data_IF_818226889645
#
_entry.id   IF_818226889645
#
_cell.length_a   1.000
_cell.length_b   1.000
_cell.length_c   1.000
_cell.angle_alpha   90.00
_cell.angle_beta   90.00
_cell.angle_gamma   90.00
#
_symmetry.space_group_name_H-M   'P 1'
#
loop_
_entity.id
_entity.type
_entity.pdbx_description
1 polymer ?
#
# COMPACT_ATOMS: atom_id res chain seq x y z
N UNK A 1 22.62 8.50 30.30
CA UNK A 1 22.78 8.36 28.64
C UNK A 1 23.56 9.36 28.14
N UNK A 2 24.82 8.80 27.47
CA UNK A 2 26.18 9.60 27.17
C UNK A 2 25.52 10.27 25.80
N UNK A 3 25.22 11.43 25.35
CA UNK A 3 24.43 12.38 24.06
C UNK A 3 26.23 11.97 23.64
N UNK A 4 25.79 11.33 22.26
CA UNK A 4 26.88 11.45 21.47
C UNK A 4 27.42 12.82 20.62
N UNK A 5 28.58 12.99 20.65
CA UNK A 5 28.70 13.87 19.83
C UNK A 5 27.85 13.93 18.32
N UNK A 6 27.43 12.92 18.06
CA UNK A 6 26.38 13.21 16.77
C UNK A 6 24.75 13.21 16.58
N UNK A 7 24.68 13.08 17.76
CA UNK A 7 22.99 13.29 18.45
C UNK A 7 22.52 14.18 17.71
N UNK A 8 23.24 15.23 16.84
CA UNK A 8 22.27 16.73 16.61
C UNK A 8 21.85 16.42 14.59
N UNK A 9 22.44 15.10 14.62
CA UNK A 9 21.94 14.65 12.94
C UNK A 9 20.26 14.30 12.94
N UNK A 10 19.43 14.00 13.87
CA UNK A 10 18.46 13.86 14.13
C UNK A 10 17.53 15.01 13.93
N UNK A 11 18.12 16.37 14.33
CA UNK A 11 17.06 17.54 14.22
C UNK A 11 16.96 17.61 12.58
N UNK A 12 17.52 16.75 11.54
CA UNK A 12 17.33 17.12 10.27
C UNK A 12 16.05 16.50 9.55
N UNK A 13 15.27 15.03 10.97
CA UNK A 13 14.22 14.55 10.22
C UNK A 13 13.57 15.60 10.27
N UNK A 14 12.46 15.88 9.08
CA UNK A 14 10.82 16.78 8.80
C UNK A 14 10.13 16.15 9.76
N UNK A 15 9.41 17.03 10.40
CA UNK A 15 7.57 16.13 10.83
C UNK A 15 6.83 16.42 9.52
N UNK A 16 6.27 15.06 9.27
CA UNK A 16 5.72 14.67 8.22
C UNK A 16 3.37 14.39 8.57
N UNK A 17 3.64 14.66 9.57
CA UNK A 17 2.16 14.61 10.41
C UNK A 17 1.18 15.19 9.55
N UNK A 18 0.06 14.13 9.58
CA UNK A 18 -1.40 14.22 8.22
C UNK A 18 -1.93 14.84 9.12
N UNK A 19 -2.57 16.51 8.61
CA UNK A 19 -3.62 16.86 9.14
C UNK A 19 -4.53 16.18 9.99
N UNK A 20 -5.08 16.38 10.75
CA UNK A 20 -5.85 15.84 11.87
C UNK A 20 -7.36 15.43 11.16
N UNK A 21 -7.83 14.82 11.92
CA UNK A 21 -9.63 14.51 11.36
C UNK A 21 -9.86 14.37 9.97
N UNK A 22 -8.55 14.38 9.50
CA UNK A 22 -9.09 14.24 7.76
C UNK A 22 -8.75 12.35 7.81
N UNK A 23 -9.04 11.59 6.16
CA UNK A 23 -8.88 10.39 5.81
C UNK A 23 -7.65 10.00 5.16
N UNK A 24 -6.71 9.33 5.65
CA UNK A 24 -5.48 9.47 4.98
C UNK A 24 -4.99 7.87 4.19
N UNK A 25 -5.30 7.97 3.32
CA UNK A 25 -5.07 7.18 1.66
C UNK A 25 -3.23 6.80 1.69
N UNK A 26 -3.26 5.50 1.96
CA UNK A 26 -2.12 4.86 1.17
C UNK A 26 -2.68 4.15 -0.05
N UNK A 27 -1.85 4.40 -1.18
CA UNK A 27 -2.19 3.72 -2.52
C UNK A 27 -0.60 3.57 -3.14
N UNK A 28 -0.49 2.19 -3.35
CA UNK A 28 0.62 1.23 -3.66
C UNK A 28 0.11 1.29 -5.23
N UNK A 29 1.20 0.93 -6.06
CA UNK A 29 1.12 0.54 -7.39
C UNK A 29 2.16 -0.03 -7.75
N UNK A 30 2.19 -1.48 -8.89
CA UNK A 30 3.13 -2.12 -9.14
C UNK A 30 4.81 -1.70 -9.76
N UNK A 31 5.75 -1.58 -9.23
CA UNK A 31 6.86 -0.56 -9.88
C UNK A 31 7.10 -2.06 -11.02
N UNK A 32 6.79 -1.17 -12.29
CA UNK A 32 7.37 -1.70 -13.69
C UNK A 32 6.54 -2.63 -13.87
N UNK A 33 4.99 -3.16 -13.40
CA UNK A 33 3.81 -4.12 -13.54
C UNK A 33 4.01 -5.08 -14.89
N UNK A 34 4.02 -3.97 -15.80
CA UNK A 34 4.18 -4.47 -17.18
C UNK A 34 5.15 -5.50 -17.59
N UNK A 35 6.35 -5.20 -17.07
CA UNK A 35 7.37 -6.30 -17.44
C UNK A 35 7.33 -6.98 -16.39
N UNK A 36 6.89 -6.63 -15.15
CA UNK A 36 6.73 -8.20 -14.33
C UNK A 36 5.61 -9.09 -14.93
N UNK A 37 4.33 -8.71 -15.51
CA UNK A 37 3.11 -9.58 -15.58
C UNK A 37 4.02 -10.44 -17.12
N UNK A 38 4.70 -9.67 -17.92
CA UNK A 38 5.21 -10.37 -19.06
C UNK A 38 5.96 -11.34 -18.74
N UNK A 39 7.28 -10.86 -17.93
CA UNK A 39 8.33 -12.08 -17.35
C UNK A 39 7.72 -13.25 -17.00
N UNK A 40 6.95 -12.95 -15.80
CA UNK A 40 5.75 -14.63 -15.41
C UNK A 40 4.71 -14.74 -15.83
N UNK A 41 4.38 -14.84 -16.84
CA UNK A 41 3.61 -15.14 -18.42
C UNK A 41 2.17 -14.86 -17.69
N UNK A 42 1.89 -13.66 -17.41
CA UNK A 42 0.25 -13.37 -16.76
C UNK A 42 -0.86 -13.24 -17.92
N UNK A 43 -1.83 -13.86 -17.66
CA UNK A 43 -3.06 -13.94 -18.80
C UNK A 43 -3.27 -13.28 -18.92
N UNK A 44 -3.90 -12.20 -20.22
CA UNK A 44 -4.57 -11.49 -20.99
C UNK A 44 -5.72 -11.86 -20.97
N UNK A 45 -6.82 -10.14 -20.63
CA UNK A 45 -6.29 -9.43 -20.28
C UNK A 45 -6.28 -9.04 -18.79
N UNK A 46 -6.75 -10.06 -17.92
CA UNK A 46 -6.78 -10.23 -16.64
C UNK A 46 -6.26 -11.62 -16.27
N UNK A 47 -5.11 -11.73 -14.93
CA UNK A 47 -4.99 -13.22 -14.47
C UNK A 47 -5.37 -12.93 -13.00
N UNK A 48 -6.26 -14.33 -13.12
CA UNK A 48 -7.47 -14.14 -11.78
C UNK A 48 -6.03 -14.33 -10.51
N UNK A 49 -4.78 -15.18 -10.76
CA UNK A 49 -3.82 -15.79 -9.76
C UNK A 49 -3.34 -14.27 -9.07
N UNK A 50 -2.94 -13.65 -10.31
CA UNK A 50 -2.44 -12.06 -10.01
C UNK A 50 -3.39 -11.27 -8.86
N UNK A 51 -4.40 -11.01 -9.63
CA UNK A 51 -5.57 -10.24 -8.84
C UNK A 51 -6.03 -10.81 -7.18
N UNK A 52 -6.11 -12.35 -7.37
CA UNK A 52 -6.37 -13.31 -5.91
C UNK A 52 -4.52 -13.16 -5.40
N UNK A 53 -3.92 -13.41 -5.42
CA UNK A 53 -2.93 -12.66 -4.81
C UNK A 53 -2.78 -11.38 -4.46
N UNK A 54 -2.90 -10.29 -4.53
CA UNK A 54 -3.00 -8.62 -4.55
C UNK A 54 -3.96 -8.54 -3.85
N UNK A 55 -4.99 -9.21 -3.47
CA UNK A 55 -5.83 -9.24 -2.44
C UNK A 55 -5.76 -9.95 -1.25
N UNK A 56 -5.18 -11.44 -1.07
CA UNK A 56 -4.19 -11.91 0.08
C UNK A 56 -3.54 -10.93 0.50
N UNK A 57 -2.90 -10.17 -0.14
CA UNK A 57 -1.93 -8.92 -0.04
C UNK A 57 -2.50 -8.03 1.09
N UNK A 58 -3.32 -7.55 0.54
CA UNK A 58 -4.33 -6.44 0.86
C UNK A 58 -5.49 -6.99 2.31
N UNK A 59 -5.30 -7.77 2.02
CA UNK A 59 -5.97 -8.69 3.68
C UNK A 59 -5.34 -8.53 4.39
N UNK A 60 -3.98 -9.36 4.59
CA UNK A 60 -2.93 -9.56 5.05
C UNK A 60 -2.66 -8.07 6.01
N UNK A 61 -2.39 -7.01 4.81
CA UNK A 61 -2.24 -5.51 5.25
C UNK A 61 -3.33 -5.22 6.45
N UNK A 62 -4.36 -5.69 6.20
CA UNK A 62 -5.72 -4.97 7.10
C UNK A 62 -5.73 -5.63 8.16
N UNK A 63 -5.37 -6.53 8.30
CA UNK A 63 -5.05 -7.71 9.46
C UNK A 63 -4.54 -7.46 10.84
N UNK A 64 -3.49 -7.42 10.03
CA UNK A 64 -1.73 -6.60 10.79
C UNK A 64 -1.49 -5.30 10.74
N UNK A 65 -2.25 -4.51 10.47
CA UNK A 65 -2.09 -3.09 10.74
C UNK A 65 -3.92 -2.75 11.01
N UNK A 66 -3.45 -1.31 12.28
CA UNK A 66 -4.51 -0.80 13.14
C UNK A 66 -5.46 0.17 11.88
N UNK A 67 -6.75 0.15 12.04
CA UNK A 67 -7.40 1.41 12.11
C UNK A 67 -7.79 1.50 10.06
N UNK A 68 -7.32 0.33 9.53
CA UNK A 68 -7.83 0.48 8.15
C UNK A 68 -9.22 0.42 8.29
N UNK A 69 -9.85 1.01 7.47
CA UNK A 69 -11.62 0.35 7.13
C UNK A 69 -12.18 0.45 6.20
N UNK A 70 -11.73 0.64 4.57
CA UNK A 70 -11.77 -0.45 3.84
C UNK A 70 -9.92 -0.37 2.94
N UNK A 71 -10.20 -1.17 2.30
CA UNK A 71 -8.99 -1.40 1.12
C UNK A 71 -9.79 -1.51 -0.51
N UNK A 72 -9.40 -0.76 -1.67
CA UNK A 72 -10.05 -0.76 -3.01
C UNK A 72 -9.15 -1.51 -3.86
N UNK A 73 -8.83 -2.16 -4.70
CA UNK A 73 -7.74 -2.71 -5.87
C UNK A 73 -7.97 -3.22 -6.42
N UNK A 74 -7.51 -2.78 -7.91
CA UNK A 74 -7.53 -2.97 -9.07
C UNK A 74 -6.19 -2.99 -10.11
N UNK A 75 -6.06 -4.21 -11.05
CA UNK A 75 -4.72 -4.50 -11.71
C UNK A 75 -3.75 -4.40 -10.51
N UNK A 76 -2.54 -3.78 -10.67
CA UNK A 76 -1.64 -3.64 -9.89
C UNK A 76 -1.36 -2.51 -8.81
N UNK A 77 -2.37 -2.47 -8.88
CA UNK A 77 -3.06 -0.96 -7.62
C UNK A 77 -3.82 -1.47 -6.33
N UNK A 78 -3.44 -1.12 -5.13
CA UNK A 78 -4.44 -1.31 -4.18
C UNK A 78 -4.52 -0.12 -3.18
N UNK A 79 -5.39 0.57 -2.95
CA UNK A 79 -5.46 1.74 -1.83
C UNK A 79 -6.17 1.27 -0.60
N UNK A 80 -5.30 1.75 0.64
CA UNK A 80 -6.14 1.38 2.08
C UNK A 80 -6.46 3.07 2.61
N UNK A 81 -7.60 2.63 3.01
CA UNK A 81 -7.73 4.16 4.14
C UNK A 81 -7.97 4.38 5.55
N UNK A 82 -7.12 4.81 5.81
CA UNK A 82 -7.10 4.93 7.44
C UNK A 82 -8.33 5.72 7.81
N UNK A 83 -8.84 5.35 9.44
CA UNK A 83 -9.88 6.12 10.33
C UNK A 83 -9.40 7.56 10.23
N UNK A 84 -10.32 8.57 9.91
CA UNK A 84 -9.58 9.83 10.01
C UNK A 84 -9.31 10.40 11.48
N UNK A 85 -9.92 9.53 12.62
CA UNK A 85 -9.55 9.91 14.05
C UNK A 85 -8.28 8.98 14.26
N UNK A 86 -8.19 8.39 13.28
CA UNK A 86 -6.45 7.48 13.98
C UNK A 86 -5.37 8.38 14.17
N UNK A 87 -4.81 7.68 15.50
CA UNK A 87 -3.59 8.63 15.84
C UNK A 87 -2.63 7.38 15.57
N UNK A 88 -2.69 6.69 14.68
CA UNK A 88 -1.68 5.55 15.08
C UNK A 88 -0.10 5.94 14.10
N UNK A 89 1.33 5.85 14.68
CA UNK A 89 2.19 6.66 14.67
C UNK A 89 2.48 7.88 14.87
N UNK A 90 1.36 8.55 15.18
CA UNK A 90 1.26 10.43 15.78
C UNK A 90 0.98 10.89 14.02
N UNK A 91 0.05 10.32 13.27
CA UNK A 91 -0.58 10.61 11.87
C UNK A 91 0.96 10.79 10.84
N UNK A 92 2.22 10.16 11.25
CA UNK A 92 3.10 10.43 10.20
C UNK A 92 2.92 9.55 9.00
N UNK A 93 3.17 10.71 7.73
CA UNK A 93 2.55 10.10 6.43
C UNK A 93 3.39 8.84 6.29
N UNK A 94 5.36 9.00 6.82
CA UNK A 94 6.23 7.78 6.01
C UNK A 94 6.17 6.66 6.90
N UNK A 95 5.10 6.95 8.18
CA UNK A 95 4.63 5.47 9.16
C UNK A 95 3.57 4.31 8.14
N UNK A 96 2.63 5.49 7.69
CA UNK A 96 1.77 4.77 6.99
C UNK A 96 2.06 4.38 5.68
N UNK A 97 3.03 4.82 4.97
CA UNK A 97 3.68 4.54 3.72
C UNK A 97 4.70 3.41 3.76
N UNK A 98 5.31 3.58 4.83
CA UNK A 98 6.41 2.34 4.77
C UNK A 98 5.61 0.91 5.34
N UNK A 99 4.94 1.01 5.95
CA UNK A 99 4.46 -0.26 6.70
C UNK A 99 3.40 -0.90 5.88
N UNK A 100 2.75 -0.02 5.53
CA UNK A 100 1.65 -0.49 4.13
C UNK A 100 2.74 -1.06 3.16
N UNK A 101 3.33 -0.10 2.43
CA UNK A 101 3.82 -0.88 1.21
C UNK A 101 5.47 -1.83 1.69
N UNK A 102 5.75 -2.55 2.81
CA UNK A 102 6.61 -3.15 3.22
C UNK A 102 6.06 -4.53 3.37
N UNK A 103 4.75 -4.29 4.35
CA UNK A 103 3.82 -5.33 4.77
C UNK A 103 3.21 -6.35 3.28
N UNK A 104 3.03 -4.92 2.63
CA UNK A 104 1.87 -5.85 1.25
C UNK A 104 3.15 -6.75 0.26
N UNK A 105 4.77 -6.03 0.36
CA UNK A 105 5.54 -6.79 -0.55
C UNK A 105 6.09 -8.00 0.17
N UNK A 106 6.72 -7.70 1.55
CA UNK A 106 6.88 -9.01 2.05
C UNK A 106 5.11 -10.29 1.79
N UNK A 107 3.91 -10.24 1.79
CA UNK A 107 2.77 -10.51 1.63
C UNK A 107 2.83 -11.20 -0.24
N UNK A 108 3.52 -10.45 -1.04
CA UNK A 108 2.93 -10.87 -2.02
C UNK A 108 4.19 -12.11 -2.97
N UNK A 109 5.57 -11.53 -1.95
CA UNK A 109 6.72 -12.80 -1.93
C UNK A 109 5.74 -14.23 -1.12
N UNK A 110 5.78 -13.45 -0.06
CA UNK A 110 5.26 -14.69 1.19
C UNK A 110 3.81 -15.79 0.50
N UNK A 111 2.78 -14.99 -0.07
CA UNK A 111 2.01 -16.04 -0.59
C UNK A 111 1.86 -16.56 -2.06
N UNK A 112 3.23 -15.81 -2.73
CA UNK A 112 3.38 -16.49 -4.66
C UNK A 112 2.95 -17.55 -4.86
N UNK A 113 3.36 -18.69 -4.10
CA UNK A 113 3.54 -20.20 -4.14
C UNK A 113 1.86 -20.60 -3.96
N UNK A 114 0.85 -20.05 -3.30
CA UNK A 114 -0.48 -20.36 -2.95
C UNK A 114 -1.30 -20.05 -4.35
N UNK A 115 -0.83 -19.10 -5.06
CA UNK A 115 -1.84 -18.92 -6.40
C UNK A 115 -0.82 -19.00 -7.29
N UNK A 116 0.72 -18.85 -7.80
CA UNK A 116 1.43 -19.68 -8.28
C UNK A 116 2.17 -20.33 -8.17
N UNK A 117 1.41 -21.68 -8.37
CA UNK A 117 1.93 -23.37 -8.58
C UNK A 117 3.11 -23.86 -9.44
N UNK A 118 2.80 -23.53 -10.40
CA UNK A 118 3.79 -23.95 -11.18
C UNK A 118 4.80 -22.81 -11.85
N UNK A 119 4.41 -21.56 -11.37
CA UNK A 119 5.18 -19.95 -12.04
C UNK A 119 6.00 -19.65 -11.21
N UNK A 120 7.30 -20.18 -10.78
CA UNK A 120 8.58 -19.52 -9.59
C UNK A 120 8.28 -17.89 -10.16
N UNK A 121 8.57 -17.40 -8.85
CA UNK A 121 9.20 -16.29 -8.49
C UNK A 121 10.59 -15.39 -9.33
N UNK A 122 10.69 -15.14 -10.27
CA UNK A 122 11.95 -14.95 -10.88
C UNK A 122 12.38 -13.72 -10.31
N UNK A 123 11.57 -12.67 -9.83
CA UNK A 123 12.76 -11.74 -8.98
C UNK A 123 11.85 -11.00 -8.07
N UNK A 124 12.47 -10.17 -7.02
CA UNK A 124 11.00 -9.63 -5.54
C UNK A 124 10.24 -8.09 -6.16
N UNK A 125 9.19 -8.14 -6.77
CA UNK A 125 8.76 -7.13 -7.32
C UNK A 125 9.15 -5.73 -6.42
N UNK A 126 8.91 -4.45 -7.10
CA UNK A 126 8.70 -3.64 -5.69
C UNK A 126 7.74 -2.97 -5.94
N UNK A 127 6.89 -2.44 -4.83
CA UNK A 127 5.91 -1.35 -5.13
C UNK A 127 6.29 0.42 -5.01
N UNK A 128 5.48 1.16 -5.47
CA UNK A 128 5.52 2.56 -4.62
C UNK A 128 4.49 2.66 -4.58
N UNK A 129 4.77 4.16 -3.12
CA UNK A 129 3.67 4.23 -2.33
C UNK A 129 3.31 5.46 -2.26
N UNK A 130 2.09 5.91 -2.03
CA UNK A 130 2.08 7.59 -1.61
C UNK A 130 0.73 7.44 -1.12
N UNK A 131 0.93 8.60 -0.22
CA UNK A 131 -0.09 9.19 0.69
C UNK A 131 -0.43 10.68 0.71
N UNK A 132 -2.26 10.18 0.93
CA UNK A 132 -2.92 11.81 0.31
C UNK A 132 -4.06 11.40 1.63
N UNK A 133 -4.05 12.90 1.83
CA UNK A 133 -4.94 12.79 2.63
C UNK A 133 -6.57 13.76 2.22
N UNK A 134 -8.08 13.05 2.43
CA UNK A 134 -8.87 14.19 2.14
C UNK A 134 -9.82 14.29 3.04
N UNK A 135 -10.02 15.62 3.39
CA UNK A 135 -11.04 16.39 4.97
C UNK A 135 -12.27 15.92 4.82
N UNK A 136 -12.47 15.43 3.90
CA UNK A 136 -14.32 14.80 4.07
C UNK A 136 -15.14 13.60 3.40
N UNK A 137 -16.25 12.78 3.82
CA UNK A 137 -16.38 11.97 2.97
C UNK A 137 -16.78 12.09 1.62
N UNK A 138 -17.13 13.36 1.43
CA UNK A 138 -17.46 13.09 -0.50
C UNK A 138 -16.23 13.17 -1.31
N UNK A 139 -14.79 13.72 -0.68
CA UNK A 139 -14.14 13.46 -1.28
C UNK A 139 -12.97 12.21 -1.52
N UNK A 140 -13.22 11.41 -0.30
CA UNK A 140 -12.95 9.91 -0.57
C UNK A 140 -13.93 9.70 -1.26
N UNK A 141 -15.17 9.41 -1.34
CA UNK A 141 -16.08 8.24 -1.78
C UNK A 141 -15.76 8.94 -3.52
N UNK A 142 -15.54 10.20 -3.63
CA UNK A 142 -15.28 10.49 -5.28
C UNK A 142 -13.98 10.12 -5.64
N UNK A 143 -12.63 9.72 -4.90
CA UNK A 143 -11.07 9.27 -4.63
C UNK A 143 -11.93 7.41 -5.44
N UNK A 144 -12.47 6.87 -4.60
CA UNK A 144 -12.97 5.58 -4.64
C UNK A 144 -13.88 5.42 -5.77
N UNK A 145 -14.77 6.30 -6.11
CA UNK A 145 -15.47 6.59 -7.34
C UNK A 145 -14.33 6.45 -8.55
N UNK A 146 -13.29 7.76 -8.35
CA UNK A 146 -12.48 7.79 -9.30
C UNK A 146 -12.01 6.71 -9.72
N UNK A 147 -11.40 5.87 -8.71
CA UNK A 147 -10.47 4.42 -8.78
C UNK A 147 -11.17 2.97 -9.39
N UNK A 148 -12.72 3.11 -9.55
CA UNK A 148 -13.65 2.73 -9.99
C UNK A 148 -14.05 3.12 -10.96
N UNK A 149 -14.06 3.83 -10.82
CA UNK A 149 -14.11 4.42 -12.95
C UNK A 149 -13.06 4.01 -14.06
N UNK A 150 -11.86 4.15 -12.94
CA UNK A 150 -10.42 3.69 -14.17
C UNK A 150 -10.72 2.09 -14.42
N UNK A 151 -11.28 1.38 -13.43
CA UNK A 151 -11.75 -0.16 -13.58
C UNK A 151 -12.14 -0.36 -14.70
N UNK A 152 -13.42 0.32 -15.28
CA UNK A 152 -14.30 -0.12 -15.61
C UNK A 152 -13.84 0.37 -17.55
#
# INVERSE_FOLDING_TARGET
MAKSKFEYVRDFEADDTCLAHCWVVVRLDGRNFHRFSEKHNFAKPNDSRALHLMTKCAQTVMEELEDIVIAYGQSDEYSFVFKRKSNWFKRRASKFMTHVASQFASSYVFYWRDYFEDQPLLYPPGFDGRVVVYPNNQTLKDYLSWRQADCH
#
